data_IF_234047460425
#
_entry.id   IF_234047460425
#
_cell.length_a   1.000
_cell.length_b   1.000
_cell.length_c   1.000
_cell.angle_alpha   90.00
_cell.angle_beta   90.00
_cell.angle_gamma   90.00
#
_symmetry.space_group_name_H-M   'P 1'
#
loop_
_entity.id
_entity.type
_entity.pdbx_description
1 polymer ?
#
# COMPACT_ATOMS: atom_id res chain seq x y z
N UNK A 1 9.34 -19.65 -11.49
CA UNK A 1 8.30 -18.41 -11.46
C UNK A 1 9.11 -17.26 -11.29
N UNK A 2 9.19 -16.59 -12.45
CA UNK A 2 10.15 -15.79 -12.87
C UNK A 2 9.99 -14.03 -11.55
N UNK A 3 9.78 -14.66 -10.45
CA UNK A 3 9.33 -13.67 -9.95
C UNK A 3 8.09 -12.87 -10.15
N UNK A 4 7.58 -12.67 -11.37
CA UNK A 4 6.65 -11.78 -11.57
C UNK A 4 5.43 -12.08 -11.14
N UNK A 5 4.01 -11.36 -10.67
CA UNK A 5 3.25 -11.34 -10.84
C UNK A 5 2.43 -11.67 -12.06
N UNK A 6 1.03 -12.79 -11.80
CA UNK A 6 0.40 -12.82 -12.95
C UNK A 6 0.28 -12.32 -13.84
N UNK A 7 -0.30 -12.10 -15.26
CA UNK A 7 -0.34 -11.16 -16.25
C UNK A 7 -1.97 -10.81 -16.28
N UNK A 8 -2.82 -11.57 -15.26
CA UNK A 8 -4.07 -10.86 -15.00
C UNK A 8 -4.17 -9.85 -13.94
N UNK A 9 -2.68 -9.30 -13.16
CA UNK A 9 -2.40 -8.11 -11.87
C UNK A 9 -2.47 -7.44 -13.36
N UNK A 10 -3.34 -6.00 -12.53
CA UNK A 10 -3.07 -4.28 -13.74
C UNK A 10 -2.14 -3.85 -12.82
N UNK A 11 -0.95 -3.31 -13.71
CA UNK A 11 -0.25 -3.05 -13.39
C UNK A 11 0.09 -1.61 -14.45
N UNK A 12 -1.22 -1.30 -15.50
CA UNK A 12 -1.02 -0.23 -16.29
C UNK A 12 -2.41 0.91 -16.06
N UNK A 13 -3.46 0.40 -15.54
CA UNK A 13 -4.47 1.12 -15.22
C UNK A 13 -4.38 2.30 -13.78
N UNK A 14 -4.67 3.80 -14.64
CA UNK A 14 -4.51 4.65 -13.35
C UNK A 14 -3.36 4.90 -13.39
N UNK A 15 -1.97 4.92 -14.06
CA UNK A 15 -0.83 5.33 -14.14
C UNK A 15 -0.52 7.20 -13.96
N UNK A 16 0.11 7.54 -12.97
CA UNK A 16 0.76 6.96 -12.48
C UNK A 16 0.47 6.93 -10.80
N UNK A 17 -0.76 6.78 -10.46
CA UNK A 17 -0.90 6.67 -8.92
C UNK A 17 -1.33 5.14 -8.67
N UNK A 18 -2.18 4.33 -9.94
CA UNK A 18 -2.96 2.78 -9.08
C UNK A 18 -2.71 2.08 -10.13
N UNK A 19 -1.63 2.15 -10.79
CA UNK A 19 -1.05 0.84 -11.57
C UNK A 19 -0.14 0.46 -11.05
N UNK A 20 -0.93 -0.20 -9.86
CA UNK A 20 0.26 -1.34 -8.90
C UNK A 20 -0.48 -2.47 -8.40
N UNK A 21 0.17 -3.72 -8.74
CA UNK A 21 -0.71 -5.20 -8.37
C UNK A 21 -1.40 -4.92 -6.69
N UNK A 22 -1.04 -4.61 -5.67
CA UNK A 22 -1.76 -4.17 -4.71
C UNK A 22 -3.02 -3.84 -4.80
N UNK A 23 -3.54 -3.58 -5.82
CA UNK A 23 -4.76 -2.18 -5.44
C UNK A 23 -6.14 -3.31 -6.02
N UNK A 24 -5.54 -4.45 -7.44
CA UNK A 24 -6.52 -4.97 -7.27
C UNK A 24 -6.33 -5.95 -6.01
N UNK A 25 -6.14 -6.56 -5.50
CA UNK A 25 -6.05 -7.49 -3.85
C UNK A 25 -6.87 -6.59 -3.32
N UNK A 26 -6.19 -5.11 -3.13
CA UNK A 26 -7.49 -4.42 -2.15
C UNK A 26 -8.74 -3.52 -2.26
N UNK A 27 -8.90 -3.04 -4.05
CA UNK A 27 -10.19 -2.89 -4.24
C UNK A 27 -11.23 -3.95 -4.87
N UNK A 28 -10.45 -5.41 -4.48
CA UNK A 28 -11.52 -6.56 -5.04
C UNK A 28 -11.97 -6.79 -3.41
N UNK A 29 -11.39 -6.51 -2.48
CA UNK A 29 -11.51 -6.88 -0.86
C UNK A 29 -12.57 -5.75 -0.43
N UNK A 30 -13.29 -5.12 -0.84
CA UNK A 30 -14.42 -4.19 -0.62
C UNK A 30 -15.37 -4.47 -0.64
N UNK A 31 -15.66 -5.31 -1.81
CA UNK A 31 -17.09 -6.34 -2.06
C UNK A 31 -17.64 -7.84 -0.83
N UNK A 32 -15.94 -8.41 -0.18
CA UNK A 32 -16.19 -9.26 0.15
C UNK A 32 -17.01 -9.14 1.79
N UNK A 33 -16.99 -8.60 2.93
CA UNK A 33 -17.75 -7.96 3.70
C UNK A 33 -18.97 -7.61 3.39
N UNK A 34 -19.40 -6.85 2.09
CA UNK A 34 -20.61 -6.76 1.90
C UNK A 34 -21.83 -8.21 1.42
N UNK A 35 -21.03 -8.99 0.90
CA UNK A 35 -21.45 -10.33 -0.40
C UNK A 35 -21.30 -11.28 1.14
N UNK A 36 -20.62 -11.10 2.29
CA UNK A 36 -20.95 -11.78 3.59
C UNK A 36 -21.70 -11.68 4.75
N UNK A 37 -22.53 -10.41 4.12
CA UNK A 37 -23.36 -9.88 5.25
C UNK A 37 -24.77 -10.14 4.37
N UNK A 38 -25.10 -10.34 2.73
CA UNK A 38 -25.91 -10.23 1.98
C UNK A 38 -25.98 -11.96 1.28
N UNK A 39 -25.12 -13.02 1.81
CA UNK A 39 -25.11 -14.66 1.26
C UNK A 39 -24.44 -15.14 2.29
N UNK A 40 -24.89 -14.82 3.57
CA UNK A 40 -23.92 -15.52 5.20
C UNK A 40 -23.58 -16.86 4.92
N UNK A 41 -24.33 -17.87 4.07
CA UNK A 41 -24.07 -19.31 3.80
C UNK A 41 -22.27 -19.38 2.98
N UNK A 42 -21.94 -17.97 2.40
CA UNK A 42 -20.67 -18.31 1.84
C UNK A 42 -19.41 -17.14 2.95
N UNK A 43 -20.01 -17.17 3.98
CA UNK A 43 -18.63 -16.15 4.72
C UNK A 43 -17.87 -17.11 4.29
N UNK A 44 -17.79 -18.27 4.73
CA UNK A 44 -16.06 -19.55 4.90
C UNK A 44 -15.19 -19.35 3.69
N UNK A 45 -16.53 -19.08 2.88
CA UNK A 45 -15.49 -18.97 1.17
C UNK A 45 -15.00 -17.45 1.00
N UNK A 46 -15.58 -16.26 1.70
CA UNK A 46 -14.97 -14.90 1.51
C UNK A 46 -13.89 -14.69 2.16
N UNK A 47 -14.07 -15.26 3.81
CA UNK A 47 -13.11 -15.16 4.71
C UNK A 47 -11.64 -15.97 4.29
N UNK A 48 -11.64 -17.12 3.35
CA UNK A 48 -10.75 -17.71 2.92
C UNK A 48 -9.79 -16.75 1.73
N UNK A 49 -10.90 -16.18 0.98
CA UNK A 49 -10.36 -14.60 -0.04
C UNK A 49 -9.92 -14.11 0.73
N UNK A 50 -10.29 -13.53 1.57
CA UNK A 50 -9.74 -12.54 2.45
C UNK A 50 -8.16 -12.59 3.13
N UNK A 51 -8.09 -13.85 3.44
CA UNK A 51 -6.85 -14.40 4.05
C UNK A 51 -6.14 -15.18 2.69
N UNK A 52 -6.33 -15.36 1.78
CA UNK A 52 -5.16 -15.24 0.38
C UNK A 52 -4.91 -14.10 -0.10
N UNK A 53 -5.81 -13.27 0.30
CA UNK A 53 -5.66 -11.58 -0.08
C UNK A 53 -4.06 -10.93 0.75
N UNK A 54 -4.61 -10.90 2.36
CA UNK A 54 -3.78 -10.86 3.30
C UNK A 54 -2.72 -11.17 2.48
N UNK A 55 -2.04 -13.04 2.80
CA UNK A 55 -1.50 -13.83 2.34
C UNK A 55 -0.15 -12.94 1.04
N UNK A 56 -0.89 -12.37 -0.12
CA UNK A 56 -0.64 -11.99 -1.52
C UNK A 56 0.23 -10.28 -0.31
N UNK A 57 -0.75 -9.83 -0.05
CA UNK A 57 -0.16 -8.36 0.87
C UNK A 57 1.31 -8.41 1.45
N UNK A 58 1.10 -9.54 1.97
CA UNK A 58 2.14 -9.41 3.24
C UNK A 58 4.11 -9.73 1.97
N UNK A 59 3.75 -9.88 0.64
CA UNK A 59 4.92 -10.71 -0.19
C UNK A 59 5.69 -8.97 -0.60
N UNK A 60 6.54 -9.36 -1.23
CA UNK A 60 7.71 -8.24 -2.02
C UNK A 60 6.52 -7.48 -3.16
N UNK A 61 5.64 -8.11 -3.81
CA UNK A 61 4.66 -7.07 -4.78
C UNK A 61 3.89 -6.47 -4.54
N UNK A 62 3.54 -7.02 -3.05
CA UNK A 62 2.47 -5.57 -2.81
C UNK A 62 3.26 -3.83 -2.33
N UNK A 63 5.08 -4.18 -2.15
CA UNK A 63 5.34 -3.03 -1.66
C UNK A 63 6.24 -2.62 -2.52
N UNK A 64 5.98 -3.12 -3.64
CA UNK A 64 6.87 -3.16 -4.54
C UNK A 64 7.86 -1.54 -4.70
N UNK A 65 6.54 -0.60 -5.50
CA UNK A 65 7.03 1.29 -5.38
C UNK A 65 7.42 1.48 -4.35
N UNK A 66 7.29 0.72 -3.23
CA UNK A 66 7.95 1.44 -2.06
C UNK A 66 9.81 0.85 -1.55
N UNK A 67 9.62 0.00 -2.12
CA UNK A 67 11.04 -1.08 -2.26
C UNK A 67 11.90 -0.42 -3.52
N UNK A 68 11.71 -0.16 -4.40
CA UNK A 68 12.26 0.11 -5.69
C UNK A 68 12.13 1.57 -5.96
N UNK A 69 11.23 2.35 -5.79
CA UNK A 69 11.21 3.58 -6.34
C UNK A 69 12.29 4.45 -5.52
N UNK A 70 13.50 4.31 -5.37
CA UNK A 70 14.35 4.77 -4.59
C UNK A 70 15.02 6.24 -4.96
N UNK A 71 15.10 7.47 -4.07
CA UNK A 71 15.11 8.41 -4.52
C UNK A 71 14.86 9.20 -5.31
N UNK A 72 14.80 10.54 -5.92
CA UNK A 72 14.12 11.49 -6.76
C UNK A 72 13.48 9.91 -7.88
N UNK A 73 12.70 10.58 -8.64
CA UNK A 73 11.93 9.60 -9.89
C UNK A 73 12.92 10.04 -11.19
N UNK A 74 13.65 9.30 -11.72
CA UNK A 74 14.61 9.63 -12.50
C UNK A 74 14.16 9.83 -13.79
N UNK A 75 12.54 9.68 -14.71
CA UNK A 75 11.88 10.40 -15.58
C UNK A 75 11.31 12.39 -15.06
N UNK A 76 11.85 12.27 -14.19
CA UNK A 76 11.76 14.08 -13.68
C UNK A 76 12.40 14.73 -14.69
N UNK A 77 11.19 15.68 -15.78
CA UNK A 77 11.35 16.58 -16.61
C UNK A 77 10.86 15.86 -17.88
N UNK A 78 10.65 14.82 -17.65
CA UNK A 78 10.13 14.21 -18.91
C UNK A 78 9.15 13.08 -19.28
N UNK A 79 7.96 13.79 -18.09
CA UNK A 79 6.62 13.31 -18.30
C UNK A 79 5.78 13.78 -19.18
N UNK A 80 4.77 12.92 -19.72
CA UNK A 80 3.81 13.43 -20.49
C UNK A 80 3.31 14.81 -20.00
N UNK A 81 3.08 15.20 -21.00
CA UNK A 81 1.95 17.14 -21.07
C UNK A 81 1.29 16.95 -20.18
N UNK A 82 0.30 16.02 -20.33
CA UNK A 82 -1.36 15.65 -19.71
C UNK A 82 -0.96 15.91 -18.28
N UNK A 83 0.58 14.76 -17.60
CA UNK A 83 0.52 14.72 -16.19
C UNK A 83 0.86 16.07 -15.67
N UNK A 84 1.84 17.07 -16.61
CA UNK A 84 2.03 18.56 -16.02
C UNK A 84 1.05 19.03 -16.09
N UNK A 85 -0.15 19.17 -16.83
CA UNK A 85 -1.20 20.02 -16.57
C UNK A 85 -1.87 19.46 -15.60
N UNK A 86 -2.09 18.15 -15.17
CA UNK A 86 -3.44 17.89 -14.17
C UNK A 86 -2.75 17.70 -12.50
N UNK A 87 -1.17 16.93 -12.74
CA UNK A 87 -0.69 16.41 -11.24
C UNK A 87 0.44 17.46 -10.60
N UNK A 88 0.68 18.56 -11.70
CA UNK A 88 1.85 19.01 -11.29
C UNK A 88 1.90 20.32 -11.63
N UNK A 89 2.09 21.11 -10.69
CA UNK A 89 1.97 22.89 -10.96
C UNK A 89 2.96 23.66 -11.82
N UNK A 90 2.82 23.86 -12.93
CA UNK A 90 3.85 24.30 -13.64
C UNK A 90 4.98 25.01 -13.15
N UNK A 91 5.47 25.96 -12.20
CA UNK A 91 6.83 26.09 -11.58
C UNK A 91 7.50 24.64 -10.72
N UNK A 92 6.83 23.77 -10.39
CA UNK A 92 7.53 22.63 -10.01
C UNK A 92 7.07 21.35 -11.17
N UNK A 93 7.47 21.90 -12.53
CA UNK A 93 8.08 21.42 -13.71
C UNK A 93 9.46 20.77 -13.35
N UNK A 94 9.79 19.68 -14.00
CA UNK A 94 10.98 19.22 -13.71
C UNK A 94 11.47 19.16 -12.36
N UNK A 95 11.17 19.25 -11.62
CA UNK A 95 11.76 19.55 -9.95
C UNK A 95 10.88 18.53 -8.84
N UNK A 96 9.65 18.07 -9.17
CA UNK A 96 8.93 17.74 -8.56
C UNK A 96 8.38 16.03 -9.15
N UNK A 97 8.30 15.46 -8.01
CA UNK A 97 8.08 14.10 -8.24
C UNK A 97 6.76 13.57 -8.29
N UNK A 98 6.46 12.93 -9.76
CA UNK A 98 4.85 12.99 -10.27
C UNK A 98 4.23 12.33 -8.96
N UNK A 99 2.87 12.33 -8.97
CA UNK A 99 2.34 11.80 -7.83
C UNK A 99 2.14 10.00 -7.77
N UNK A 100 1.91 9.70 -6.67
CA UNK A 100 2.49 7.60 -7.32
C UNK A 100 4.32 7.62 -6.89
N UNK A 101 5.00 7.98 -7.54
CA UNK A 101 6.10 8.09 -7.10
C UNK A 101 6.74 8.43 -5.82
N UNK A 102 7.23 7.27 -4.94
CA UNK A 102 7.24 7.04 -3.82
C UNK A 102 8.41 7.56 -3.02
N UNK A 103 9.47 7.79 -3.81
CA UNK A 103 11.00 8.23 -2.91
C UNK A 103 11.51 7.82 -2.22
N UNK A 104 11.19 6.80 -1.51
CA UNK A 104 11.58 6.27 -0.55
C UNK A 104 13.61 6.49 -0.68
N UNK A 105 14.52 6.64 0.29
CA UNK A 105 15.16 7.31 0.60
C UNK A 105 15.80 8.92 0.78
N UNK A 106 14.50 9.34 0.23
CA UNK A 106 14.85 11.22 -0.22
C UNK A 106 15.10 11.50 1.82
N UNK A 107 16.04 12.94 1.66
CA UNK A 107 16.22 13.09 2.94
C UNK A 107 14.72 14.14 3.16
N UNK A 108 14.34 14.29 4.27
CA UNK A 108 15.13 13.98 5.65
C UNK A 108 14.66 12.34 5.80
N UNK A 109 14.09 12.15 5.33
CA UNK A 109 13.37 10.43 5.95
C UNK A 109 14.29 9.05 5.46
N UNK A 110 15.48 9.59 4.66
CA UNK A 110 16.33 8.44 5.11
C UNK A 110 15.71 7.30 4.00
N UNK A 111 16.61 5.80 3.75
CA UNK A 111 15.81 4.71 3.21
C UNK A 111 15.01 4.08 4.64
N UNK A 112 13.99 3.06 4.08
CA UNK A 112 12.80 2.89 4.62
C UNK A 112 12.46 1.42 4.03
N UNK A 113 13.31 0.75 4.79
CA UNK A 113 12.98 -0.92 4.10
C UNK A 113 11.83 -1.72 4.14
N UNK A 114 10.87 -1.00 5.65
CA UNK A 114 9.78 -1.43 6.25
C UNK A 114 8.85 -0.60 5.78
N UNK A 115 7.97 -0.87 4.63
CA UNK A 115 6.65 -0.04 4.36
C UNK A 115 5.73 0.45 5.45
N UNK A 116 5.01 -0.72 6.27
CA UNK A 116 4.72 -0.47 7.36
C UNK A 116 4.85 0.56 8.43
N UNK A 117 6.44 0.74 8.96
CA UNK A 117 7.08 1.05 9.64
C UNK A 117 7.69 2.53 9.26
N UNK A 118 7.30 2.64 8.15
CA UNK A 118 8.08 4.28 7.31
C UNK A 118 6.78 5.35 7.67
N UNK A 119 7.88 6.41 7.43
CA UNK A 119 7.39 7.79 7.78
C UNK A 119 5.86 7.81 7.11
N UNK A 120 6.12 7.91 5.61
CA UNK A 120 5.42 7.83 4.27
C UNK A 120 4.68 6.58 4.48
N UNK A 121 4.21 5.86 3.35
CA UNK A 121 3.33 4.32 3.13
C UNK A 121 1.68 4.65 3.53
N UNK A 122 1.62 5.69 3.90
CA UNK A 122 -0.14 5.55 4.60
C UNK A 122 -0.51 4.44 3.78
N UNK A 123 -0.79 5.02 2.31
CA UNK A 123 -1.74 3.89 1.71
C UNK A 123 -1.09 2.35 1.62
N UNK A 124 0.01 1.75 1.85
CA UNK A 124 0.31 0.69 1.96
C UNK A 124 -0.50 0.03 3.53
N UNK A 125 0.07 0.77 4.32
CA UNK A 125 0.10 0.50 5.71
C UNK A 125 -2.18 0.40 6.46
N UNK A 126 -2.45 2.06 5.39
CA UNK A 126 -4.14 1.95 5.60
C UNK A 126 -4.71 1.10 4.57
N UNK A 127 -4.51 0.25 3.24
CA UNK A 127 -5.06 -0.56 2.64
C UNK A 127 -4.80 -2.11 3.28
N UNK A 128 -4.00 -2.28 3.90
CA UNK A 128 -3.58 -3.57 4.99
C UNK A 128 -4.57 -3.38 5.83
N UNK A 129 -4.55 -2.32 6.84
CA UNK A 129 -5.35 -2.51 7.71
C UNK A 129 -6.88 -2.31 7.45
N UNK A 130 -7.28 -2.00 6.20
CA UNK A 130 -8.70 -2.54 6.12
C UNK A 130 -9.03 -3.98 5.35
N UNK A 131 -8.02 -4.51 4.91
CA UNK A 131 -7.96 -5.94 4.81
C UNK A 131 -7.83 -6.50 5.87
N UNK A 132 -7.13 -6.34 6.74
CA UNK A 132 -7.33 -7.02 7.96
C UNK A 132 -8.56 -6.83 8.93
N UNK A 133 -9.06 -5.80 8.64
CA UNK A 133 -10.33 -5.54 9.64
C UNK A 133 -12.00 -6.49 8.69
N UNK A 134 -11.13 -5.92 7.58
CA UNK A 134 -12.50 -7.00 7.12
C UNK A 134 -12.55 -8.78 6.99
N UNK A 135 -11.06 -8.79 6.95
CA UNK A 135 -11.52 -10.49 7.44
C UNK A 135 -11.74 -10.46 8.91
N UNK A 136 -10.96 -9.90 9.68
CA UNK A 136 -11.49 -9.74 11.25
C UNK A 136 -13.24 -9.74 11.50
N UNK A 137 -13.69 -8.88 10.23
CA UNK A 137 -15.35 -8.97 10.09
C UNK A 137 -16.05 -9.86 9.89
N UNK A 138 -15.22 -10.34 9.41
CA UNK A 138 -16.19 -11.94 8.04
C UNK A 138 -15.91 -13.08 8.76
N UNK A 139 -14.67 -13.17 9.39
CA UNK A 139 -14.62 -14.43 10.30
C UNK A 139 -14.80 -14.71 11.19
N UNK A 140 -14.62 -13.34 11.96
CA UNK A 140 -14.63 -13.63 13.36
C UNK A 140 -12.93 -13.90 13.96
N UNK A 141 -12.33 -14.22 13.30
CA UNK A 141 -11.08 -14.87 13.43
C UNK A 141 -9.65 -14.11 13.89
N UNK A 142 -8.87 -14.17 14.80
CA UNK A 142 -8.08 -12.78 15.28
C UNK A 142 -6.82 -13.53 15.07
N UNK A 143 -6.72 -14.84 13.86
CA UNK A 143 -5.26 -15.00 13.75
C UNK A 143 -4.22 -14.38 12.73
N UNK A 144 -4.89 -13.15 12.33
CA UNK A 144 -3.77 -11.73 12.00
C UNK A 144 -3.69 -10.52 13.24
N UNK A 145 -3.74 -11.18 13.87
CA UNK A 145 -2.90 -10.69 15.30
C UNK A 145 -2.44 -11.14 16.12
N UNK A 146 -1.89 -12.51 15.70
CA UNK A 146 -0.45 -13.58 15.66
C UNK A 146 0.93 -12.89 14.90
N UNK A 147 1.86 -12.69 15.35
CA UNK A 147 2.87 -12.15 14.81
C UNK A 147 3.29 -12.67 13.02
N UNK A 148 3.29 -11.93 12.00
CA UNK A 148 3.41 -12.57 10.54
C UNK A 148 4.48 -11.62 10.32
N UNK A 149 5.00 -11.73 8.72
CA UNK A 149 6.56 -11.33 8.37
C UNK A 149 5.95 -10.87 6.98
N UNK A 150 6.29 -9.33 6.65
CA UNK A 150 6.49 -8.46 5.95
C UNK A 150 7.37 -8.67 4.99
N UNK A 151 7.47 -8.45 3.69
CA UNK A 151 8.08 -8.22 2.07
C UNK A 151 9.05 -9.59 1.95
N UNK A 152 9.08 -10.26 3.19
CA UNK A 152 9.58 -12.14 2.64
C UNK A 152 10.45 -12.38 1.21
N UNK A 153 11.39 -11.16 1.01
CA UNK A 153 12.23 -11.07 -0.05
C UNK A 153 13.60 -11.71 0.23
N UNK A 154 13.73 -12.03 1.22
CA UNK A 154 15.37 -12.78 1.97
C UNK A 154 16.14 -12.04 2.14
N UNK A 155 15.86 -11.05 2.28
CA UNK A 155 17.13 -9.82 2.63
C UNK A 155 16.53 -8.91 3.79
N UNK A 156 15.27 -8.94 3.57
CA UNK A 156 14.53 -7.97 4.69
C UNK A 156 13.57 -8.60 5.58
N UNK A 157 12.81 -8.77 6.47
CA UNK A 157 11.47 -9.77 6.67
C UNK A 157 11.04 -8.74 8.31
N UNK A 158 10.38 -8.11 8.77
CA UNK A 158 9.30 -7.47 9.26
C UNK A 158 8.51 -8.00 9.85
N UNK A 159 8.30 -8.31 11.43
CA UNK A 159 7.05 -8.98 12.12
C UNK A 159 6.25 -8.38 12.45
N UNK A 160 4.87 -8.41 12.13
CA UNK A 160 3.81 -7.58 12.64
C UNK A 160 2.78 -8.31 13.47
N UNK A 161 2.06 -7.68 13.93
CA UNK A 161 0.61 -8.01 14.24
C UNK A 161 -0.62 -6.36 13.75
N UNK A 162 -1.83 -7.28 13.46
CA UNK A 162 -3.21 -6.74 13.26
C UNK A 162 -2.87 -5.10 14.24
N UNK A 163 -2.91 -5.10 15.95
CA UNK A 163 -2.99 -4.27 16.49
C UNK A 163 -1.58 -3.63 16.61
N UNK A 164 -0.92 -3.86 16.42
CA UNK A 164 0.91 -3.37 16.46
C UNK A 164 1.13 -2.12 15.16
N UNK A 165 0.19 -2.63 13.89
CA UNK A 165 0.06 -1.76 12.51
C UNK A 165 -0.53 -0.53 12.70
N UNK A 166 -2.13 -0.58 13.72
CA UNK A 166 -2.83 -0.46 13.55
C UNK A 166 -2.46 1.17 14.96
N UNK A 167 -1.92 0.70 16.18
CA UNK A 167 -1.28 1.59 16.77
C UNK A 167 -0.18 2.58 16.17
N UNK A 168 0.62 1.69 15.67
CA UNK A 168 1.50 2.83 14.85
C UNK A 168 0.93 3.90 14.16
N UNK A 169 0.40 3.33 12.91
CA UNK A 169 -0.74 4.39 12.33
C UNK A 169 -1.28 5.63 13.35
N UNK A 170 -1.98 5.18 14.39
CA UNK A 170 -2.62 5.97 15.25
C UNK A 170 -1.58 7.02 15.97
N UNK A 171 -0.37 6.08 16.25
CA UNK A 171 0.66 7.28 16.85
C UNK A 171 1.20 8.08 15.83
N UNK A 172 1.46 7.63 14.16
CA UNK A 172 1.75 8.85 13.45
C UNK A 172 1.04 9.43 13.17
N UNK A 173 -0.92 9.56 13.01
CA UNK A 173 -2.10 10.17 12.66
C UNK A 173 -1.84 11.52 14.30
N UNK A 174 -2.03 11.20 15.56
CA UNK A 174 -1.50 11.87 16.50
C UNK A 174 -0.28 13.28 16.67
N UNK A 175 0.53 12.59 16.36
CA UNK A 175 1.72 13.24 15.71
C UNK A 175 1.99 14.37 14.72
N UNK A 176 1.12 14.00 14.29
CA UNK A 176 0.84 14.53 13.08
C UNK A 176 -0.05 15.61 11.83
N UNK A 177 -0.50 16.31 12.74
CA UNK A 177 -1.96 17.05 12.58
C UNK A 177 -2.42 17.64 10.96
N UNK A 178 -1.09 17.75 10.37
CA UNK A 178 -1.22 17.97 9.12
C UNK A 178 -2.02 16.59 7.91
N UNK A 179 -1.56 14.99 9.04
CA UNK A 179 -1.97 14.21 8.12
C UNK A 179 -1.00 13.45 7.59
N UNK A 180 -0.80 11.92 7.59
CA UNK A 180 0.01 11.22 7.73
C UNK A 180 0.96 10.98 6.08
N UNK A 181 1.76 10.71 5.96
CA UNK A 181 2.24 11.11 4.35
C UNK A 181 2.33 10.09 3.49
N UNK A 182 1.43 9.77 2.12
CA UNK A 182 1.42 9.14 1.59
C UNK A 182 3.23 8.64 0.60
N UNK A 183 3.61 9.35 -0.32
CA UNK A 183 4.56 9.33 -0.48
C UNK A 183 5.65 10.21 0.54
N UNK A 184 6.93 9.79 0.63
CA UNK A 184 7.58 10.78 1.71
C UNK A 184 7.61 12.22 2.00
N UNK A 185 7.35 13.15 0.60
CA UNK A 185 6.74 14.20 0.12
C UNK A 185 5.72 14.52 -0.10
N UNK A 186 4.46 13.80 0.26
CA UNK A 186 2.93 13.86 -0.26
C UNK A 186 1.97 13.90 1.05
N UNK A 187 1.07 14.24 0.96
CA UNK A 187 -0.03 14.05 2.23
C UNK A 187 -1.28 14.46 1.03
N UNK A 188 -2.38 13.04 0.89
CA UNK A 188 -3.65 13.17 0.20
C UNK A 188 -4.52 13.43 1.19
N UNK A 189 -5.46 14.32 1.31
CA UNK A 189 -6.42 14.43 1.77
C UNK A 189 -7.95 13.69 1.39
N UNK A 190 -7.75 12.31 0.66
CA UNK A 190 -8.72 11.32 0.21
C UNK A 190 -10.26 11.30 1.25
#
# INVERSE_FOLDING_TARGET
>A
MDGQPHAHWDDITGEPLTSWPRFDVVRSSYALPLMADRTPAWREIYGRILDEFIQRFTGYWAAKDWLDQIGGDPSRGQYPEAWYQVLIPPYLRGKYNVPGWTANGVEPWGLQNDAIAADGALWFKGDFLILLGFYLYVTGDEKWNQFFDMVRNGADTFSWTHSRIAKYLFSQMSDRPEGVHCENTKIWPM
#
